data_IF_846127152737
#
_entry.id   IF_846127152737
#
_cell.length_a   1.000
_cell.length_b   1.000
_cell.length_c   1.000
_cell.angle_alpha   90.00
_cell.angle_beta   90.00
_cell.angle_gamma   90.00
#
_symmetry.space_group_name_H-M   'P 1'
#
loop_
_entity.id
_entity.type
_entity.pdbx_description
1 polymer ?
#
# COMPACT_ATOMS: atom_id res chain seq x y z
N UNK A 1 -2.72 9.68 14.38
CA UNK A 1 -4.03 9.99 14.00
C UNK A 1 -4.18 9.32 12.13
N UNK A 2 -4.93 8.44 12.25
CA UNK A 2 -5.09 7.58 11.15
C UNK A 2 -5.94 8.76 9.91
N UNK A 3 -5.45 9.65 8.72
CA UNK A 3 -6.14 10.44 8.19
C UNK A 3 -7.14 9.36 7.16
N UNK A 4 -8.03 9.42 6.82
CA UNK A 4 -8.57 8.65 6.06
C UNK A 4 -8.89 9.35 4.52
N UNK A 5 -8.56 8.98 3.52
CA UNK A 5 -8.39 9.69 2.22
C UNK A 5 -9.67 8.90 1.69
N UNK A 6 -10.00 9.61 1.10
CA UNK A 6 -11.38 8.88 0.00
C UNK A 6 -10.74 8.48 -1.44
N UNK A 7 -11.51 7.61 -1.80
CA UNK A 7 -10.75 6.84 -2.96
C UNK A 7 -10.13 7.81 -4.22
N UNK A 8 -10.71 8.71 -4.59
CA UNK A 8 -10.27 9.71 -5.41
C UNK A 8 -8.46 10.02 -4.92
N UNK A 9 -8.42 10.43 -3.50
CA UNK A 9 -7.27 11.09 -3.37
C UNK A 9 -6.19 10.16 -3.13
N UNK A 10 -6.22 8.85 -2.64
CA UNK A 10 -5.60 7.71 -2.85
C UNK A 10 -4.90 7.68 -3.77
N UNK A 11 -6.22 7.37 -5.19
CA UNK A 11 -5.66 6.95 -6.60
C UNK A 11 -4.63 8.36 -6.86
N UNK A 12 -4.64 9.68 -6.31
CA UNK A 12 -3.84 10.75 -6.77
C UNK A 12 -2.76 10.52 -6.08
N UNK A 13 -2.67 10.28 -5.07
CA UNK A 13 -1.76 9.93 -4.24
C UNK A 13 -0.50 8.84 -4.72
N UNK A 14 -1.61 7.63 -5.17
CA UNK A 14 -0.63 6.46 -6.07
C UNK A 14 -0.21 6.80 -7.26
N UNK A 15 -0.60 7.86 -7.96
CA UNK A 15 -0.12 8.25 -9.16
C UNK A 15 0.77 9.47 -9.32
N UNK A 16 1.23 10.28 -8.10
CA UNK A 16 2.10 10.94 -8.19
C UNK A 16 3.09 10.33 -7.00
N UNK A 17 2.83 9.29 -6.39
CA UNK A 17 4.04 8.34 -6.32
C UNK A 17 4.93 7.59 -6.91
N UNK A 18 3.73 6.70 -8.32
CA UNK A 18 4.48 6.79 -9.59
C UNK A 18 5.50 7.70 -10.41
N UNK A 19 5.40 8.85 -10.03
CA UNK A 19 6.28 10.00 -10.68
C UNK A 19 7.27 10.23 -9.60
N UNK A 20 7.52 9.73 -8.49
CA UNK A 20 8.38 9.41 -7.86
C UNK A 20 8.46 10.90 -6.12
N UNK A 21 6.81 11.24 -6.49
CA UNK A 21 6.49 11.92 -5.04
C UNK A 21 6.54 11.45 -3.75
N UNK A 22 7.94 11.57 -2.82
CA UNK A 22 8.16 10.63 -1.95
C UNK A 22 6.94 11.35 -0.82
N UNK A 23 5.74 12.32 -1.02
CA UNK A 23 5.09 12.82 0.01
C UNK A 23 4.12 12.07 -0.31
N UNK A 24 3.60 11.95 -1.59
CA UNK A 24 2.42 11.54 -1.95
C UNK A 24 2.59 9.64 -1.65
N UNK A 25 3.75 8.88 -1.69
CA UNK A 25 3.80 7.99 -0.84
C UNK A 25 3.88 7.91 0.53
N UNK A 26 4.44 8.97 1.35
CA UNK A 26 3.98 8.95 2.79
C UNK A 26 2.57 9.02 3.01
N UNK A 27 1.80 10.08 2.17
CA UNK A 27 0.33 9.90 2.69
C UNK A 27 -0.90 8.48 1.73
N UNK A 28 -0.16 7.67 1.35
CA UNK A 28 -0.41 6.58 0.90
C UNK A 28 0.05 5.41 1.97
N UNK A 29 0.99 5.56 2.49
CA UNK A 29 1.56 4.60 3.61
C UNK A 29 0.75 5.04 5.14
N UNK A 30 0.44 6.69 5.47
CA UNK A 30 -0.16 6.96 6.73
C UNK A 30 -1.77 7.04 6.61
N UNK A 31 -2.48 6.11 5.42
CA UNK A 31 -3.78 5.90 4.91
C UNK A 31 -3.49 4.73 4.72
N UNK A 32 -3.04 3.83 4.15
CA UNK A 32 -3.13 2.47 4.33
C UNK A 32 -2.57 1.31 5.09
N UNK A 33 -1.46 1.61 6.18
CA UNK A 33 -0.45 1.00 6.98
C UNK A 33 -1.05 0.06 7.68
N UNK A 34 -2.14 0.60 8.05
CA UNK A 34 -2.89 -0.44 9.51
C UNK A 34 -3.82 -1.50 8.57
N UNK A 35 -4.07 -1.13 7.56
CA UNK A 35 -4.65 -2.20 6.52
C UNK A 35 -4.63 -3.07 6.29
N UNK A 36 -3.33 -2.82 5.60
CA UNK A 36 -2.14 -3.79 5.23
C UNK A 36 -1.71 -4.43 6.28
N UNK A 37 -0.91 -4.08 6.88
CA UNK A 37 -0.96 -4.77 7.97
C UNK A 37 -1.71 -6.02 8.84
N UNK A 38 -3.01 -5.59 9.15
CA UNK A 38 -4.50 -6.44 8.86
C UNK A 38 -4.30 -7.64 8.12
N UNK A 39 -3.51 -7.96 6.49
CA UNK A 39 -3.76 -8.72 5.45
C UNK A 39 -2.43 -9.30 5.94
N UNK A 40 -1.57 -9.05 6.04
CA UNK A 40 0.38 -9.42 6.14
C UNK A 40 -0.27 -10.36 7.55
N UNK A 41 -0.90 -10.11 8.63
CA UNK A 41 -1.20 -10.56 10.24
C UNK A 41 -2.42 -11.71 9.94
N UNK A 42 -3.33 -11.54 8.89
CA UNK A 42 -3.94 -12.83 8.86
C UNK A 42 -3.41 -13.88 8.06
N UNK A 43 -2.26 -13.84 7.38
CA UNK A 43 -1.80 -14.66 6.21
C UNK A 43 -0.49 -15.31 7.22
N UNK A 44 0.47 -14.28 7.71
CA UNK A 44 1.63 -15.04 8.54
C UNK A 44 1.23 -15.27 9.95
N UNK A 45 0.26 -15.01 10.65
CA UNK A 45 -0.08 -14.95 12.25
C UNK A 45 1.18 -14.87 12.97
N UNK A 46 2.09 -14.37 12.56
CA UNK A 46 3.32 -13.60 13.33
C UNK A 46 3.47 -12.14 13.23
N UNK A 47 3.49 -11.15 14.54
CA UNK A 47 3.20 -9.47 14.36
C UNK A 47 4.59 -9.55 14.03
N UNK A 48 5.87 -9.90 14.24
CA UNK A 48 7.15 -9.33 13.77
C UNK A 48 7.50 -9.59 12.42
N UNK A 49 6.98 -11.09 11.61
CA UNK A 49 7.16 -11.28 10.58
C UNK A 49 6.19 -10.57 9.70
N UNK A 50 4.69 -10.23 9.98
CA UNK A 50 3.99 -9.40 9.44
C UNK A 50 4.72 -7.74 9.38
N UNK A 51 5.58 -7.11 10.19
CA UNK A 51 5.96 -6.06 10.04
C UNK A 51 6.81 -5.95 8.71
N UNK A 52 7.77 -7.20 9.17
CA UNK A 52 9.15 -7.12 7.90
C UNK A 52 8.20 -7.11 6.66
N UNK A 53 7.48 -7.74 6.35
CA UNK A 53 6.56 -7.97 5.53
C UNK A 53 6.07 -6.90 4.46
N UNK A 54 5.58 -6.26 5.69
CA UNK A 54 4.84 -4.97 5.54
C UNK A 54 6.22 -3.94 5.07
N UNK A 55 6.65 -3.58 5.51
CA UNK A 55 8.22 -2.90 5.24
C UNK A 55 8.39 -3.20 3.40
N UNK A 56 8.78 -4.90 3.26
CA UNK A 56 9.04 -4.79 1.66
C UNK A 56 7.66 -5.22 0.71
N UNK A 57 6.61 -4.80 1.38
CA UNK A 57 5.16 -4.54 0.80
C UNK A 57 5.48 -2.63 0.33
N UNK A 58 5.70 -2.03 1.34
CA UNK A 58 6.04 -0.46 0.91
C UNK A 58 6.88 -0.57 -0.08
N UNK A 59 8.52 -1.13 -0.08
CA UNK A 59 9.14 -1.28 -1.01
C UNK A 59 8.98 -1.05 -2.12
N UNK A 60 7.72 -2.36 -2.47
CA UNK A 60 7.18 -2.70 -3.59
C UNK A 60 6.07 -2.19 -4.03
N UNK A 61 5.37 -1.58 -3.32
CA UNK A 61 4.86 -0.34 -3.83
C UNK A 61 5.44 0.89 -4.27
N UNK A 62 6.50 1.63 -3.47
CA UNK A 62 7.31 2.39 -4.09
C UNK A 62 7.46 2.54 -5.89
N UNK A 63 8.18 0.86 -5.92
CA UNK A 63 8.90 0.68 -6.66
C UNK A 63 7.95 -0.04 -8.35
N UNK A 64 6.99 -0.17 -8.32
CA UNK A 64 5.68 -0.59 -8.67
C UNK A 64 4.72 0.49 -9.07
N UNK A 65 4.36 1.64 -8.05
CA UNK A 65 3.23 2.55 -8.09
C UNK A 65 3.13 3.20 -9.45
N UNK A 66 4.12 3.42 -10.27
CA UNK A 66 3.80 3.38 -11.93
C UNK A 66 3.33 2.84 -13.15
N UNK A 67 2.75 1.69 -12.26
CA UNK A 67 2.00 0.34 -13.11
C UNK A 67 0.81 0.53 -12.67
N UNK A 68 0.27 1.18 -11.48
CA UNK A 68 -1.00 1.53 -10.94
C UNK A 68 -1.88 2.00 -11.99
N UNK A 69 -3.02 1.55 -12.68
CA UNK A 69 -3.67 1.64 -13.69
C UNK A 69 -5.27 2.08 -12.54
N UNK A 70 -5.68 3.04 -12.16
CA UNK A 70 -7.43 3.31 -11.78
C UNK A 70 -8.71 2.82 -12.48
N UNK A 71 -7.99 2.34 -13.95
CA UNK A 71 -9.26 2.06 -14.87
C UNK A 71 -9.29 0.43 -14.67
N UNK A 72 -7.94 -0.14 -13.79
CA UNK A 72 -7.82 -1.65 -13.59
C UNK A 72 -8.60 -2.47 -12.48
N UNK A 73 -8.09 -1.95 -11.34
CA UNK A 73 -8.07 -2.05 -10.43
C UNK A 73 -8.68 -0.54 -9.19
N UNK A 74 -9.32 -0.79 -7.78
CA UNK A 74 -9.47 0.18 -7.12
C UNK A 74 -7.77 0.42 -6.21
N UNK A 75 -7.53 1.75 -5.83
CA UNK A 75 -6.24 1.63 -5.32
C UNK A 75 -6.10 0.83 -3.79
N UNK A 76 -7.03 0.80 -3.14
CA UNK A 76 -7.19 -0.41 -2.22
C UNK A 76 -6.79 -1.91 -2.33
N UNK A 77 -7.33 -2.41 -3.60
CA UNK A 77 -7.25 -3.78 -4.09
C UNK A 77 -5.86 -3.93 -4.40
N UNK A 78 -5.65 -3.12 -5.42
CA UNK A 78 -3.74 -2.99 -5.83
C UNK A 78 -3.39 -2.84 -4.80
N UNK A 79 -3.40 -2.31 -3.79
CA UNK A 79 -2.09 -2.29 -2.34
C UNK A 79 -2.05 -3.71 -1.77
N UNK A 80 -3.46 -4.15 -1.77
CA UNK A 80 -3.70 -4.82 -0.72
C UNK A 80 -2.87 -6.45 -1.47
N UNK A 81 -2.93 -6.72 -3.11
CA UNK A 81 -2.64 -7.60 -3.59
C UNK A 81 -1.41 -7.93 -3.27
N UNK A 82 -0.17 -6.61 -3.91
CA UNK A 82 0.92 -6.53 -3.08
C UNK A 82 1.37 -6.93 -1.63
N UNK A 83 0.63 -6.54 -0.64
CA UNK A 83 0.98 -6.89 0.13
C UNK A 83 0.27 -8.84 0.81
N UNK A 84 -0.24 -8.46 0.28
CA UNK A 84 -0.64 -10.48 0.08
C UNK A 84 0.30 -11.53 -0.47
N UNK A 85 0.62 -11.31 -1.48
CA UNK A 85 1.72 -11.77 -2.69
C UNK A 85 3.33 -11.25 -1.76
N UNK A 86 3.40 -10.86 -1.27
CA UNK A 86 4.50 -10.43 -0.20
C UNK A 86 4.48 -11.26 1.14
N UNK A 87 3.25 -11.92 1.92
CA UNK A 87 2.95 -12.66 2.63
C UNK A 87 2.99 -14.49 2.42
N UNK A 88 3.11 -14.43 1.21
CA UNK A 88 2.63 -16.08 0.88
C UNK A 88 4.63 -16.64 0.41
#
# INVERSE_FOLDING_TARGET
>A
MSFTLTREQLTDALVQTGAGDRAAFRRVYDATSAKLMGVCLRILHDRALAEDVLQDAYVSIWNRASTFDPGRASPITWLATIARNRSI
#
